data_IF_299957115288
#
_entry.id   IF_299957115288
#
_cell.length_a   1.000
_cell.length_b   1.000
_cell.length_c   1.000
_cell.angle_alpha   90.00
_cell.angle_beta   90.00
_cell.angle_gamma   90.00
#
_symmetry.space_group_name_H-M   'P 1'
#
loop_
_entity.id
_entity.type
_entity.pdbx_description
1 polymer ?
#
# COMPACT_ATOMS: atom_id res chain seq x y z
N UNK A 1 -16.98 5.07 -4.36
CA UNK A 1 -16.35 4.83 -3.64
C UNK A 1 -15.88 3.43 -3.46
N UNK A 2 -14.40 3.15 -3.22
CA UNK A 2 -14.18 1.93 -3.11
C UNK A 2 -14.47 1.49 -2.08
N UNK A 3 -14.87 -0.18 -1.70
CA UNK A 3 -15.76 -0.62 -0.86
C UNK A 3 -14.94 -0.98 0.44
N UNK A 4 -15.62 -1.22 1.58
CA UNK A 4 -14.25 -0.91 3.00
C UNK A 4 -13.65 -2.79 2.56
N UNK A 5 -14.35 -3.88 2.40
CA UNK A 5 -13.44 -5.32 1.94
C UNK A 5 -12.28 -5.01 0.96
N UNK A 6 -12.14 -4.19 -0.14
CA UNK A 6 -11.60 -3.54 -0.78
C UNK A 6 -10.17 -3.24 -0.43
N UNK A 7 -10.85 -2.25 0.37
CA UNK A 7 -9.93 -0.97 1.23
C UNK A 7 -8.58 -2.10 2.17
N UNK A 8 -9.59 -3.04 3.03
CA UNK A 8 -8.85 -3.99 3.75
C UNK A 8 -7.91 -4.63 2.75
N UNK A 9 -8.56 -5.65 1.89
CA UNK A 9 -7.15 -6.34 1.00
C UNK A 9 -6.02 -5.36 0.78
N UNK A 10 -6.46 -3.91 0.13
CA UNK A 10 -5.29 -3.91 -0.41
C UNK A 10 -4.11 -2.99 0.95
N UNK A 11 -4.92 -3.12 2.20
CA UNK A 11 -4.14 -2.80 3.44
C UNK A 11 -3.41 -4.06 3.81
N UNK A 12 -3.63 -5.07 3.84
CA UNK A 12 -3.29 -6.30 3.49
C UNK A 12 -2.13 -6.52 3.05
N UNK A 13 -2.49 -6.67 1.75
CA UNK A 13 -1.56 -6.46 0.64
C UNK A 13 -0.37 -5.80 0.61
N UNK A 14 -0.83 -3.92 1.03
CA UNK A 14 0.78 -2.99 1.35
C UNK A 14 1.47 -3.29 2.65
N UNK A 15 0.85 -4.02 3.29
CA UNK A 15 1.62 -4.76 4.96
C UNK A 15 2.55 -5.89 4.33
N UNK A 16 1.88 -6.94 3.61
CA UNK A 16 2.28 -7.90 3.20
C UNK A 16 3.99 -7.77 2.05
N UNK A 17 3.57 -6.89 1.01
CA UNK A 17 4.83 -6.08 0.35
C UNK A 17 5.81 -5.86 1.33
N UNK A 18 5.75 -5.11 2.46
CA UNK A 18 6.85 -4.53 3.25
C UNK A 18 7.16 -5.79 4.03
N UNK A 19 6.39 -6.59 4.17
CA UNK A 19 7.22 -7.20 5.36
C UNK A 19 8.35 -7.87 3.84
N UNK A 20 7.52 -8.58 3.07
CA UNK A 20 8.79 -9.15 2.17
C UNK A 20 10.12 -8.34 1.86
N UNK A 21 9.99 -7.30 1.77
CA UNK A 21 10.86 -6.37 1.48
C UNK A 21 10.86 -5.45 0.58
N UNK A 22 9.48 -5.22 0.13
CA UNK A 22 9.26 -4.23 -0.60
C UNK A 22 9.18 -3.24 -0.65
N UNK A 23 9.87 -1.91 -1.43
CA UNK A 23 10.10 -0.71 -1.24
C UNK A 23 8.74 0.02 -1.63
N UNK A 24 8.67 1.27 -1.01
CA UNK A 24 7.18 2.29 -1.23
C UNK A 24 6.85 2.46 -2.57
N UNK A 25 8.12 2.61 -3.27
CA UNK A 25 8.01 3.11 -5.14
C UNK A 25 7.54 1.83 -5.66
N UNK A 26 7.19 0.19 -5.22
CA UNK A 26 6.97 -0.98 -5.45
C UNK A 26 4.53 -0.98 -5.55
N UNK A 27 4.49 0.34 -5.17
CA UNK A 27 3.12 -0.26 -5.26
C UNK A 27 2.39 0.39 -6.43
N UNK A 28 1.51 -1.23 -6.60
CA UNK A 28 1.03 -1.04 -7.95
C UNK A 28 -0.11 -0.40 -8.96
N UNK A 29 -0.10 0.54 -8.05
CA UNK A 29 -1.16 1.72 -7.89
C UNK A 29 -0.14 2.70 -8.70
N UNK A 30 0.99 3.62 -8.62
CA UNK A 30 1.90 4.12 -8.66
C UNK A 30 2.44 4.68 -9.98
N UNK A 31 2.20 3.39 -10.58
CA UNK A 31 2.33 3.63 -12.11
C UNK A 31 1.02 3.53 -13.14
N UNK A 32 0.14 3.23 -12.14
CA UNK A 32 -1.31 2.72 -13.58
C UNK A 32 -2.16 4.16 -14.10
N UNK A 33 -1.29 5.02 -13.42
CA UNK A 33 -1.44 7.10 -14.02
C UNK A 33 -0.82 6.92 -15.67
N UNK A 34 -0.18 5.83 -15.67
CA UNK A 34 0.51 5.75 -17.25
C UNK A 34 -0.39 5.06 -18.21
N UNK A 35 -1.48 4.15 -17.96
CA UNK A 35 -1.97 3.06 -18.65
C UNK A 35 -3.29 3.41 -18.53
N UNK A 36 -3.95 3.86 -17.67
CA UNK A 36 -5.98 4.19 -17.38
C UNK A 36 -6.44 5.11 -18.83
N UNK A 37 -6.44 4.39 -19.89
CA UNK A 37 -7.30 5.13 -21.52
C UNK A 37 -8.72 5.03 -20.71
N UNK A 38 -9.53 4.24 -19.74
CA UNK A 38 -11.01 4.74 -19.69
C UNK A 38 -11.41 4.92 -18.17
N UNK A 39 -12.08 6.15 -18.09
CA UNK A 39 -12.88 6.37 -17.27
C UNK A 39 -13.10 5.48 -15.97
N UNK A 40 -13.72 4.75 -16.09
CA UNK A 40 -14.28 3.71 -14.88
C UNK A 40 -13.16 3.03 -14.20
N UNK A 41 -11.56 2.87 -14.73
CA UNK A 41 -10.51 2.14 -13.95
C UNK A 41 -10.03 2.85 -12.97
N UNK A 42 -10.33 4.80 -13.98
CA UNK A 42 -9.64 5.52 -13.26
C UNK A 42 -10.49 5.73 -11.66
N UNK A 43 -11.71 5.72 -11.55
CA UNK A 43 -12.39 5.75 -10.39
C UNK A 43 -11.94 5.04 -9.35
N UNK A 44 -11.19 5.77 -8.10
CA UNK A 44 -11.58 5.61 -6.80
C UNK A 44 -9.68 5.06 -6.89
N UNK A 45 -8.76 4.96 -8.00
CA UNK A 45 -7.31 4.52 -8.48
C UNK A 45 -6.61 5.42 -7.11
N UNK A 46 -6.68 6.48 -6.77
CA UNK A 46 -6.02 6.63 -5.21
C UNK A 46 -7.12 6.83 -4.20
N UNK A 47 -7.90 6.09 -4.13
CA UNK A 47 -7.99 5.64 -2.70
C UNK A 47 -7.39 4.05 -2.56
N UNK A 48 -7.60 3.60 -3.71
CA UNK A 48 -6.72 1.91 -3.90
C UNK A 48 -5.14 2.52 -3.36
N UNK A 49 -4.73 3.26 -4.07
CA UNK A 49 -3.36 3.85 -4.04
C UNK A 49 -2.52 4.22 -2.44
N UNK A 50 -3.99 4.96 -1.70
CA UNK A 50 -3.36 5.06 -0.66
C UNK A 50 -4.02 4.09 0.22
N UNK A 51 -4.85 3.28 0.51
CA UNK A 51 -4.89 1.97 1.16
C UNK A 51 -3.64 0.66 1.18
N UNK A 52 -3.39 0.66 0.11
CA UNK A 52 -1.93 -0.10 -0.32
C UNK A 52 -0.70 0.96 0.77
N UNK A 53 -0.68 2.33 0.82
CA UNK A 53 0.06 2.73 1.57
C UNK A 53 -0.02 2.81 2.86
N UNK A 54 -1.27 2.93 3.09
CA UNK A 54 -1.69 2.88 4.52
C UNK A 54 -0.89 1.51 5.29
N UNK A 55 -1.31 0.18 4.46
CA UNK A 55 -0.51 -1.39 5.19
C UNK A 55 0.68 -0.93 5.39
N UNK A 56 1.61 -0.97 4.02
CA UNK A 56 2.80 -0.68 3.80
C UNK A 56 3.36 0.36 5.10
N UNK A 57 2.70 1.36 5.53
CA UNK A 57 3.57 2.44 6.36
C UNK A 57 3.43 2.16 7.53
N UNK A 58 2.45 1.07 7.99
CA UNK A 58 2.32 0.77 9.44
C UNK A 58 3.26 -0.45 9.88
N UNK A 59 3.20 -1.52 8.47
CA UNK A 59 4.57 -2.51 8.74
C UNK A 59 5.90 -1.94 8.76
N UNK A 60 5.77 -0.97 8.37
CA UNK A 60 7.66 -0.24 8.16
C UNK A 60 7.59 0.69 9.01
N UNK A 61 6.77 0.80 9.88
CA UNK A 61 6.57 1.49 11.37
C UNK A 61 7.10 0.35 12.72
N UNK A 62 6.00 -0.44 12.36
CA UNK A 62 5.97 -1.79 13.54
C UNK A 62 7.63 -2.89 13.34
N UNK A 63 8.24 -2.56 12.25
CA UNK A 63 9.42 -3.01 11.62
C UNK A 63 10.85 -2.22 12.21
N UNK A 64 10.77 -0.69 11.89
CA UNK A 64 11.94 0.18 12.44
C UNK A 64 11.82 0.48 14.25
N UNK A 65 10.24 0.12 14.85
CA UNK A 65 10.71 0.11 16.51
C UNK A 65 10.94 -0.93 16.75
N UNK A 66 10.57 -2.49 16.07
CA UNK A 66 11.49 -3.74 16.75
C UNK A 66 12.87 -3.71 16.74
N UNK A 67 13.29 -2.57 15.38
CA UNK A 67 14.76 -2.48 15.61
C UNK A 67 15.48 -1.99 16.39
N UNK A 68 14.66 -0.72 16.41
CA UNK A 68 15.37 0.04 17.74
C UNK A 68 15.55 -0.58 18.77
N UNK A 69 14.35 -1.29 19.35
CA UNK A 69 14.38 -2.12 20.46
C UNK A 69 15.58 -3.04 20.87
N UNK A 70 16.16 -3.47 19.93
CA UNK A 70 17.59 -4.39 19.52
C UNK A 70 18.27 -3.66 19.71
N UNK A 71 18.69 -2.91 19.04
CA UNK A 71 20.36 -1.81 19.44
C UNK A 71 20.53 -1.34 20.64
N UNK A 72 19.37 -1.29 21.72
CA UNK A 72 19.60 -0.60 23.03
C UNK A 72 19.57 -2.13 23.84
#
# INVERSE_FOLDING_TARGET
MVSVEVIVELQERGAEARARGAGWEENPFLRIVALLGTFDQANHWEEKRQAWQFGWAIENAYRIAYFDDRAS
#
